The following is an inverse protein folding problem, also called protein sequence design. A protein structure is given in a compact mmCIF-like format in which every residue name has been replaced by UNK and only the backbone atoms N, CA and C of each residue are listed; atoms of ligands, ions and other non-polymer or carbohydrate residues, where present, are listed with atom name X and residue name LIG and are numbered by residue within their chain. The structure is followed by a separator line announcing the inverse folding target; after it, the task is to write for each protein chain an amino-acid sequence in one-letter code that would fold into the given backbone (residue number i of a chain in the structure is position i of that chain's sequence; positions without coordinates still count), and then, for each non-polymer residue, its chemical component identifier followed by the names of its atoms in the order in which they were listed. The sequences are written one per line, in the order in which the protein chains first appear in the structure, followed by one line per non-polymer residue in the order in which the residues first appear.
data_IF_067548277475
#
_entry.id   IF_067548277475
#
_cell.length_a   1.000
_cell.length_b   1.000
_cell.length_c   1.000
_cell.angle_alpha   90.00
_cell.angle_beta   90.00
_cell.angle_gamma   90.00
#
_symmetry.space_group_name_H-M   'P 1'
#
loop_
_entity.id
_entity.type
_entity.pdbx_description
1 polymer ?
#
# COMPACT_ATOMS: atom_id res chain seq x y z
N UNK A 1 10.22 60.27 -17.63
CA UNK A 1 10.53 59.81 -19.29
C UNK A 1 10.78 57.85 -19.44
N UNK A 2 9.62 57.10 -19.81
CA UNK A 2 9.83 56.07 -19.56
C UNK A 2 10.61 55.41 -20.95
N UNK A 3 11.53 54.60 -21.20
CA UNK A 3 12.44 54.55 -22.39
C UNK A 3 11.35 53.36 -22.54
N UNK A 4 10.28 53.31 -23.38
CA UNK A 4 9.60 51.69 -24.13
C UNK A 4 10.32 51.24 -24.69
N UNK A 5 11.33 50.47 -24.16
CA UNK A 5 12.27 48.97 -25.15
C UNK A 5 11.45 48.33 -25.88
N UNK A 6 11.02 49.04 -27.50
CA UNK A 6 9.91 48.15 -28.45
C UNK A 6 11.54 46.82 -28.95
N UNK A 7 10.75 45.40 -28.41
CA UNK A 7 11.36 44.45 -28.59
C UNK A 7 11.13 44.60 -30.11
N UNK A 8 13.01 44.46 -30.78
CA UNK A 8 12.21 44.02 -32.99
C UNK A 8 11.77 42.88 -32.36
N UNK A 9 10.88 42.57 -33.69
CA UNK A 9 10.18 41.56 -34.02
C UNK A 9 10.40 40.46 -34.26
N UNK A 10 10.56 39.30 -33.82
CA UNK A 10 11.46 38.07 -34.15
C UNK A 10 11.13 37.75 -35.38
N UNK A 11 12.58 36.95 -36.24
CA UNK A 11 12.10 36.17 -37.41
C UNK A 11 11.41 35.22 -37.41
N UNK A 12 11.00 35.05 -38.66
CA UNK A 12 10.03 33.40 -38.96
C UNK A 12 10.92 32.42 -38.14
N UNK A 13 11.68 32.02 -38.54
CA UNK A 13 12.89 31.00 -37.88
C UNK A 13 12.75 30.73 -36.42
N UNK A 14 13.42 32.20 -36.01
CA UNK A 14 13.17 32.42 -34.41
C UNK A 14 12.29 32.07 -33.66
N UNK A 15 10.96 32.32 -34.56
CA UNK A 15 9.76 31.94 -33.87
C UNK A 15 9.20 30.52 -34.02
N UNK A 16 9.41 29.70 -35.07
CA UNK A 16 10.03 28.20 -34.59
C UNK A 16 10.27 27.84 -33.85
N UNK A 17 11.64 28.17 -34.19
CA UNK A 17 12.82 27.69 -32.54
C UNK A 17 12.32 27.60 -31.49
N UNK A 18 11.51 29.18 -31.06
CA UNK A 18 10.94 29.63 -29.96
C UNK A 18 9.82 28.70 -29.20
N UNK A 19 8.82 28.29 -30.21
CA UNK A 19 7.79 27.34 -30.17
C UNK A 19 7.99 25.89 -29.52
N UNK A 20 9.14 25.51 -30.67
CA UNK A 20 9.95 24.10 -30.94
C UNK A 20 10.79 24.07 -29.34
N UNK A 21 10.97 25.00 -28.96
CA UNK A 21 11.73 24.77 -27.28
C UNK A 21 10.66 24.67 -26.34
N UNK A 22 9.80 25.76 -26.23
CA UNK A 22 8.97 25.49 -25.59
C UNK A 22 7.88 24.47 -25.75
N UNK A 23 7.55 23.44 -26.64
CA UNK A 23 7.29 22.10 -26.80
C UNK A 23 8.35 21.27 -26.41
N UNK A 24 9.19 21.52 -26.31
CA UNK A 24 9.99 20.34 -25.32
C UNK A 24 10.31 20.68 -23.93
N UNK A 25 10.23 22.43 -23.35
CA UNK A 25 10.30 22.33 -22.14
C UNK A 25 8.88 21.40 -21.62
N UNK A 26 7.93 21.86 -22.10
CA UNK A 26 6.21 21.81 -21.96
C UNK A 26 6.12 20.18 -21.79
N UNK A 27 6.67 19.47 -23.02
CA UNK A 27 7.26 17.69 -22.81
C UNK A 27 7.78 17.22 -21.50
N UNK A 28 8.82 17.74 -21.64
CA UNK A 28 10.08 17.40 -20.06
C UNK A 28 9.24 17.74 -18.97
N UNK A 29 8.37 18.85 -18.83
CA UNK A 29 7.70 18.61 -17.43
C UNK A 29 6.15 18.74 -17.15
N UNK A 30 5.64 17.99 -18.65
CA UNK A 30 4.61 16.27 -17.80
C UNK A 30 5.28 15.25 -17.77
N UNK A 31 6.28 14.83 -18.59
CA UNK A 31 7.21 13.71 -18.26
C UNK A 31 7.47 13.46 -16.80
N UNK A 32 7.74 14.68 -15.95
CA UNK A 32 8.76 14.83 -14.89
C UNK A 32 7.17 14.65 -13.83
N UNK A 33 6.08 15.48 -14.26
CA UNK A 33 4.59 15.25 -13.43
C UNK A 33 4.22 13.51 -13.30
N UNK A 34 4.26 12.66 -14.41
CA UNK A 34 3.61 11.51 -15.01
C UNK A 34 4.88 10.81 -13.77
N UNK A 35 5.94 10.95 -13.88
CA UNK A 35 6.62 10.42 -12.54
C UNK A 35 6.41 10.21 -11.61
N UNK A 36 5.82 11.57 -11.27
CA UNK A 36 5.80 11.77 -9.78
C UNK A 36 4.52 11.67 -9.37
N UNK A 37 3.49 11.24 -10.23
CA UNK A 37 2.01 10.83 -9.75
C UNK A 37 2.11 9.37 -9.76
N UNK A 38 3.07 8.65 -10.57
CA UNK A 38 3.26 7.20 -10.64
C UNK A 38 3.64 6.92 -9.23
N UNK A 39 4.93 7.49 -8.83
CA UNK A 39 5.69 7.67 -7.55
C UNK A 39 4.56 7.64 -6.33
N UNK A 40 3.82 8.90 -6.62
CA UNK A 40 2.76 9.05 -5.12
C UNK A 40 1.58 8.10 -4.95
N UNK A 41 1.27 7.29 -6.63
CA UNK A 41 0.40 6.31 -6.31
C UNK A 41 0.81 4.87 -6.12
N UNK A 42 1.98 4.56 -6.20
CA UNK A 42 3.04 3.67 -5.75
C UNK A 42 3.32 3.44 -3.96
N UNK A 43 3.60 4.38 -3.53
CA UNK A 43 3.59 5.06 -2.43
C UNK A 43 2.47 4.56 -1.77
N UNK A 44 1.41 5.40 -1.83
CA UNK A 44 -0.14 5.55 -1.39
C UNK A 44 -0.65 3.68 -0.96
N UNK A 45 -0.08 2.94 -2.55
CA UNK A 45 -0.55 1.59 -2.79
C UNK A 45 0.52 0.22 -1.66
N UNK A 46 1.82 0.92 -1.29
CA UNK A 46 2.61 0.14 -0.55
C UNK A 46 2.22 0.62 0.88
N UNK A 47 2.01 1.93 1.29
CA UNK A 47 0.88 1.79 2.57
C UNK A 47 0.06 1.72 2.88
N UNK A 48 -0.90 1.34 2.03
CA UNK A 48 -1.97 1.23 2.21
C UNK A 48 -1.97 -0.20 2.42
N UNK A 49 -1.28 -0.99 1.74
CA UNK A 49 -0.92 -2.46 1.70
C UNK A 49 -0.63 -2.75 3.71
N UNK A 50 0.80 -1.79 3.65
CA UNK A 50 1.05 -2.51 5.07
C UNK A 50 0.66 -1.71 6.07
N UNK A 51 -0.50 -0.69 5.97
CA UNK A 51 -1.03 -0.27 7.12
C UNK A 51 -2.17 -1.78 7.18
N UNK A 52 -2.50 -2.01 6.51
CA UNK A 52 -4.26 -3.06 6.27
C UNK A 52 -3.45 -4.40 6.77
N UNK A 53 -2.39 -4.82 6.99
CA UNK A 53 -1.71 -6.15 7.76
C UNK A 53 -1.88 -6.29 8.81
N UNK A 54 -2.44 -7.42 9.52
CA UNK A 54 -2.34 -7.90 10.78
C UNK A 54 -1.98 -8.97 11.13
N UNK A 55 -1.28 -9.83 10.28
CA UNK A 55 -0.14 -11.28 10.46
C UNK A 55 0.60 -10.62 10.28
N UNK A 56 2.04 -10.42 10.70
CA UNK A 56 3.04 -10.13 10.76
C UNK A 56 4.34 -10.73 10.23
N UNK A 57 3.54 -12.17 9.68
CA UNK A 57 3.70 -13.28 8.78
C UNK A 57 4.20 -12.77 7.35
N UNK A 58 2.97 -11.94 7.24
CA UNK A 58 2.81 -11.47 5.45
C UNK A 58 3.78 -10.90 5.22
N UNK A 59 3.84 -10.62 3.63
CA UNK A 59 4.82 -10.19 3.67
C UNK A 59 4.82 -8.18 3.34
N UNK A 60 6.07 -7.68 3.44
CA UNK A 60 5.68 -5.92 3.49
C UNK A 60 5.86 -5.40 2.47
N UNK A 61 5.17 -4.74 1.92
CA UNK A 61 5.40 -4.04 0.34
C UNK A 61 6.80 -2.14 0.77
N UNK A 62 8.20 -2.61 0.23
CA UNK A 62 8.96 -1.98 0.14
C UNK A 62 7.81 -0.35 -0.48
N UNK A 63 8.16 0.68 0.20
CA UNK A 63 8.18 1.88 -0.34
C UNK A 63 8.74 2.26 -1.40
N UNK A 64 8.70 2.89 -2.77
CA UNK A 64 10.04 3.18 -3.38
C UNK A 64 10.09 5.17 -3.03
N UNK A 65 11.77 5.37 -3.44
CA UNK A 65 12.35 6.00 -2.90
C UNK A 65 12.74 6.80 -4.18
N UNK A 66 13.03 8.52 -4.55
CA UNK A 66 13.00 8.86 -5.50
C UNK A 66 14.45 9.55 -4.97
N UNK A 67 15.41 8.83 -6.06
CA UNK A 67 17.39 8.47 -5.67
C UNK A 67 18.08 9.13 -7.04
N UNK A 68 18.43 9.97 -7.31
CA UNK A 68 19.04 10.03 -8.60
C UNK A 68 18.26 10.37 -9.79
N UNK A 69 16.94 11.12 -9.58
CA UNK A 69 15.92 11.37 -10.74
C UNK A 69 15.27 10.03 -11.46
N UNK A 70 15.24 8.92 -10.48
CA UNK A 70 14.88 7.55 -10.78
C UNK A 70 13.88 7.04 -9.95
N UNK A 71 13.18 6.28 -9.95
CA UNK A 71 12.06 5.36 -9.02
C UNK A 71 13.21 4.61 -8.76
N UNK A 72 13.32 4.05 -7.29
CA UNK A 72 14.75 3.14 -7.02
C UNK A 72 13.61 2.35 -5.81
N UNK A 73 13.75 0.86 -5.74
CA UNK A 73 13.17 0.07 -4.47
C UNK A 73 14.47 -0.34 -3.94
N UNK A 74 13.91 -0.51 -2.90
CA UNK A 74 15.54 -0.64 -1.94
C UNK A 74 15.51 -2.69 -2.05
N UNK A 75 17.15 -3.03 -2.19
CA UNK A 75 16.90 -3.96 -2.42
C UNK A 75 16.84 -5.47 -1.75
N UNK A 76 16.03 -6.05 -2.62
CA UNK A 76 15.25 -7.33 -1.18
C UNK A 76 15.91 -8.46 -0.69
N UNK A 77 17.12 -8.53 -0.99
CA UNK A 77 18.24 -8.89 0.02
C UNK A 77 18.31 -8.08 1.66
N UNK A 78 17.90 -7.06 1.38
CA UNK A 78 18.40 -6.28 2.57
C UNK A 78 16.97 -5.45 3.27
N UNK A 79 16.09 -5.61 2.08
CA UNK A 79 14.94 -5.23 2.90
C UNK A 79 14.14 -6.64 3.78
N UNK A 80 13.20 -6.50 4.88
CA UNK A 80 12.85 -7.17 5.54
C UNK A 80 11.79 -7.97 5.00
N UNK A 81 11.46 -9.49 5.04
CA UNK A 81 10.40 -9.86 4.06
C UNK A 81 8.87 -9.57 4.59
N UNK A 82 9.43 -10.13 5.93
CA UNK A 82 7.83 -9.63 7.26
C UNK A 82 7.82 -8.55 8.29
N UNK A 83 6.81 -8.55 8.75
CA UNK A 83 7.23 -7.45 9.61
C UNK A 83 7.59 -8.02 11.36
N UNK A 84 7.92 -9.29 11.00
CA UNK A 84 8.59 -10.37 11.87
C UNK A 84 9.86 -10.14 12.04
N UNK A 85 10.42 -10.00 10.75
CA UNK A 85 11.58 -9.66 10.31
C UNK A 85 12.16 -7.84 11.10
N UNK A 86 11.41 -7.47 10.55
CA UNK A 86 11.57 -5.81 10.43
C UNK A 86 11.42 -5.10 12.29
N UNK A 87 10.15 -5.99 13.22
CA UNK A 87 10.49 -5.53 14.39
C UNK A 87 11.55 -6.04 15.00
N UNK A 88 12.46 -7.39 14.54
CA UNK A 88 13.26 -7.78 14.94
C UNK A 88 14.72 -7.27 14.93
N UNK A 89 14.66 -5.96 14.10
CA UNK A 89 15.96 -5.15 13.95
C UNK A 89 15.93 -3.95 15.03
N UNK A 90 15.01 -4.26 16.02
CA UNK A 90 14.81 -2.94 17.28
C UNK A 90 15.88 -3.76 18.14
N UNK A 91 15.93 -5.34 18.36
CA UNK A 91 17.37 -5.65 18.77
C UNK A 91 18.09 -6.45 17.57
N UNK A 92 18.89 -5.54 17.16
CA UNK A 92 19.80 -6.17 16.51
C UNK A 92 20.61 -7.09 17.07
N UNK A 93 20.61 -8.02 17.65
CA UNK A 93 21.57 -9.19 18.03
C UNK A 93 23.09 -9.48 17.78
N UNK A 94 24.44 -10.02 18.23
CA UNK A 94 25.60 -9.43 17.30
C UNK A 94 25.99 -10.02 15.99
N UNK A 95 24.86 -10.27 15.29
CA UNK A 95 24.66 -10.46 14.16
C UNK A 95 24.88 -9.13 13.27
N UNK A 96 25.99 -8.71 13.05
CA UNK A 96 26.24 -7.52 11.79
C UNK A 96 25.57 -7.41 10.65
N UNK A 97 24.54 -8.35 10.14
CA UNK A 97 23.80 -8.65 9.26
C UNK A 97 22.33 -7.49 9.55
N UNK A 98 21.83 -8.00 10.90
CA UNK A 98 20.42 -6.98 10.89
C UNK A 98 21.09 -5.29 11.23
N UNK A 99 22.55 -5.09 11.46
CA UNK A 99 23.17 -3.62 11.50
C UNK A 99 23.06 -3.00 9.95
N UNK A 100 23.63 -4.16 9.59
CA UNK A 100 23.75 -3.52 8.16
C UNK A 100 22.30 -3.22 7.75
N UNK A 101 21.49 -3.96 7.88
CA UNK A 101 20.18 -4.09 6.67
C UNK A 101 19.64 -2.64 7.60
N UNK A 102 19.63 -2.47 9.02
CA UNK A 102 18.92 -1.16 9.58
C UNK A 102 19.89 0.07 8.51
N UNK A 103 21.06 -0.05 8.94
CA UNK A 103 21.93 1.13 8.24
C UNK A 103 21.18 1.71 6.88
N UNK A 104 21.26 0.22 6.06
CA UNK A 104 20.84 0.38 4.61
C UNK A 104 19.64 1.05 4.52
N UNK A 105 18.61 0.92 5.19
CA UNK A 105 17.18 1.17 5.26
C UNK A 105 17.09 2.47 5.73
N UNK A 106 18.05 2.86 7.15
CA UNK A 106 18.09 4.69 7.56
C UNK A 106 18.66 5.42 6.18
N UNK A 107 19.45 4.93 5.58
CA UNK A 107 20.56 5.57 4.37
C UNK A 107 19.80 5.74 3.16
N UNK A 108 18.97 4.50 2.59
CA UNK A 108 17.82 4.21 1.60
C UNK A 108 16.43 5.61 1.77
N UNK A 109 16.44 5.43 3.11
CA UNK A 109 14.92 6.34 3.55
C UNK A 109 15.27 7.71 3.43
N UNK A 110 16.66 8.35 3.75
CA UNK A 110 17.36 9.59 4.05
C UNK A 110 16.61 10.03 5.79
N UNK A 111 16.37 8.94 6.56
CA UNK A 111 15.97 8.88 8.13
C UNK A 111 17.19 9.94 8.56
N UNK A 112 16.57 11.08 9.24
CA UNK A 112 17.22 11.86 9.91
C UNK A 112 17.34 11.29 11.31
N UNK A 113 18.64 10.61 11.41
CA UNK A 113 19.50 10.64 12.69
C UNK A 113 19.96 11.22 13.63
N UNK A 114 20.61 12.35 13.63
CA UNK A 114 21.70 13.33 14.14
C UNK A 114 20.60 13.72 15.41
N UNK A 115 18.93 13.71 15.48
CA UNK A 115 18.27 14.57 16.24
C UNK A 115 18.39 13.05 17.65
N UNK A 116 18.56 11.77 17.36
CA UNK A 116 18.17 10.74 18.12
C UNK A 116 19.20 10.82 19.73
N UNK A 117 20.97 11.63 19.60
CA UNK A 117 21.10 11.80 20.56
C UNK A 117 21.11 12.68 21.72
N UNK A 118 19.99 13.94 21.36
CA UNK A 118 19.59 14.30 22.22
C UNK A 118 18.55 14.22 23.28
N UNK A 119 17.75 12.79 22.92
CA UNK A 119 16.73 11.85 23.54
C UNK A 119 17.71 11.00 24.80
N UNK A 120 19.07 11.09 25.06
CA UNK A 120 19.61 10.36 26.39
C UNK A 120 19.85 11.85 27.15
N UNK A 121 19.54 13.11 27.16
CA UNK A 121 20.74 14.06 27.46
C UNK A 121 19.59 15.09 27.98
N UNK A 122 18.37 14.88 28.15
CA UNK A 122 17.39 15.90 28.65
C UNK A 122 16.92 14.87 30.41
N UNK A 123 17.11 14.11 30.77
CA UNK A 123 17.07 13.16 31.51
C UNK A 123 17.19 13.52 32.87
N UNK A 124 18.53 14.08 32.85
CA UNK A 124 19.20 14.41 33.99
C UNK A 124 19.45 16.03 34.96
N UNK A 125 19.06 16.81 34.60
CA UNK A 125 18.68 17.94 35.34
C UNK A 125 17.98 19.15 35.94
N UNK A 126 17.55 17.73 37.01
CA UNK A 126 16.74 18.17 38.18
C UNK A 126 17.47 18.94 39.55
N UNK A 127 17.82 20.29 38.95
CA UNK A 127 18.13 21.27 40.60
C UNK A 127 18.81 20.71 41.31
N UNK A 128 20.15 21.85 41.03
CA UNK A 128 21.40 22.43 42.02
C UNK A 128 21.32 23.80 41.78
N UNK A 129 20.42 24.98 42.51
CA UNK A 129 20.61 26.09 42.75
C UNK A 129 21.62 27.16 42.35
N UNK A 130 21.39 28.03 41.91
CA UNK A 130 21.13 29.22 42.86
C UNK A 130 20.69 30.95 41.72
N UNK A 131 19.52 31.68 42.59
CA UNK A 131 19.51 32.62 42.08
C UNK A 131 20.81 33.28 42.16
N UNK A 132 21.30 34.08 41.30
CA UNK A 132 21.80 35.49 40.47
C UNK A 132 22.92 35.58 39.62
N UNK A 133 22.89 36.50 38.72
CA UNK A 133 23.64 37.34 38.15
C UNK A 133 23.56 36.55 36.85
N UNK A 134 22.87 37.90 36.05
CA UNK A 134 23.34 38.63 34.52
C UNK A 134 24.29 38.70 33.84
N UNK A 135 24.48 37.75 33.11
CA UNK A 135 25.42 38.16 32.03
C UNK A 135 25.23 37.18 30.80
N UNK A 136 25.60 38.20 29.72
CA UNK A 136 25.63 37.99 28.43
C UNK A 136 25.96 36.71 27.49
N UNK A 137 25.60 35.83 26.89
CA UNK A 137 25.99 35.01 25.83
C UNK A 137 25.55 33.54 26.49
N UNK A 138 23.92 33.29 26.53
CA UNK A 138 23.92 31.75 26.20
C UNK A 138 24.90 31.24 25.12
N UNK A 139 25.85 30.02 25.53
CA UNK A 139 26.03 29.71 24.50
C UNK A 139 25.09 28.80 23.41
N UNK A 140 25.40 29.34 21.66
CA UNK A 140 24.70 28.91 20.90
C UNK A 140 25.29 27.21 20.99
N UNK A 141 24.13 26.68 20.56
CA UNK A 141 23.76 24.95 20.55
C UNK A 141 24.92 24.67 20.16
N UNK A 142 26.54 24.80 19.52
CA UNK A 142 27.15 24.06 19.15
C UNK A 142 27.12 23.20 18.69
N UNK A 143 26.73 22.55 17.14
CA UNK A 143 26.90 21.62 16.05
C UNK A 143 26.52 20.27 16.66
N UNK A 144 25.78 19.71 17.04
CA UNK A 144 25.67 18.28 17.29
C UNK A 144 26.49 17.46 17.11
N UNK A 145 27.44 16.74 17.29
CA UNK A 145 28.30 16.06 16.63
C UNK A 145 27.53 14.85 16.31
N UNK A 146 27.76 15.19 14.38
CA UNK A 146 27.25 14.11 13.62
C UNK A 146 27.91 12.97 13.81
N UNK A 147 26.82 11.82 14.01
CA UNK A 147 27.22 10.69 14.52
C UNK A 147 27.30 9.86 13.02
N UNK A 148 27.93 8.87 12.83
CA UNK A 148 28.23 8.47 12.00
C UNK A 148 26.77 7.21 11.80
N UNK A 149 26.53 6.82 10.69
CA UNK A 149 25.48 6.30 10.67
C UNK A 149 25.09 4.92 11.41
N UNK A 150 26.50 3.88 11.07
CA UNK A 150 26.84 2.92 12.16
C UNK A 150 26.49 3.06 13.55
N UNK A 151 27.22 3.81 14.03
CA UNK A 151 26.82 4.61 15.03
C UNK A 151 25.78 4.62 15.76
N UNK A 152 25.42 5.43 15.23
CA UNK A 152 23.69 5.95 15.41
C UNK A 152 22.76 4.68 15.19
N UNK A 153 23.15 4.05 14.52
CA UNK A 153 21.85 2.32 14.65
C UNK A 153 22.70 1.78 15.36
N UNK A 154 23.42 1.77 15.92
CA UNK A 154 24.30 0.73 16.80
C UNK A 154 23.58 1.16 18.16
N UNK A 155 23.43 2.86 18.75
CA UNK A 155 22.93 3.00 19.83
C UNK A 155 21.52 2.95 20.04
N UNK A 156 20.49 3.59 18.44
CA UNK A 156 19.46 3.88 18.61
C UNK A 156 18.55 3.08 17.80
N UNK A 157 18.51 1.42 17.92
CA UNK A 157 18.06 0.97 16.64
C UNK A 157 16.78 1.00 16.90
N UNK A 158 16.21 0.94 18.32
CA UNK A 158 14.52 1.68 18.69
C UNK A 158 14.12 2.89 18.27
N UNK A 159 15.20 3.78 17.65
CA UNK A 159 13.87 5.49 17.09
C UNK A 159 14.43 4.96 15.60
N UNK A 160 15.16 3.93 15.45
CA UNK A 160 15.63 4.02 13.48
C UNK A 160 14.62 3.46 13.08
N UNK A 161 13.90 2.03 13.73
CA UNK A 161 12.82 1.49 13.54
C UNK A 161 11.66 2.00 13.74
N UNK A 162 11.61 2.56 15.05
CA UNK A 162 10.04 3.56 14.56
C UNK A 162 10.23 4.71 13.61
N UNK A 163 10.93 5.52 13.38
CA UNK A 163 11.38 6.49 12.04
C UNK A 163 10.71 5.68 10.68
N UNK A 164 11.42 4.16 10.91
CA UNK A 164 11.29 3.68 9.95
C UNK A 164 9.58 3.20 9.57
N UNK A 165 9.47 2.70 10.67
CA UNK A 165 8.04 2.36 10.92
C UNK A 165 6.79 3.00 10.71
N UNK A 166 6.98 4.79 10.66
CA UNK A 166 6.43 5.73 10.16
C UNK A 166 6.43 5.95 8.80
N UNK A 167 7.73 5.78 8.09
CA UNK A 167 7.58 5.99 6.58
C UNK A 167 7.26 4.71 5.57
N UNK A 168 7.12 3.73 6.22
CA UNK A 168 6.65 2.10 6.13
C UNK A 168 4.91 2.11 6.13
N UNK A 169 4.55 2.66 7.61
CA UNK A 169 3.29 3.10 7.38
C UNK A 169 3.00 1.70 8.13
N UNK A 170 3.41 0.63 8.88
CA UNK A 170 3.78 -0.25 9.80
C UNK A 170 2.72 -0.03 11.21
N UNK A 171 1.72 -0.56 11.27
CA UNK A 171 1.40 -0.65 12.74
C UNK A 171 1.40 -1.61 13.62
N UNK A 172 2.60 -1.43 14.86
CA UNK A 172 2.99 -2.31 15.36
C UNK A 172 1.60 -3.05 16.30
N UNK A 173 0.13 -2.41 16.79
CA UNK A 173 -0.05 -2.63 17.57
C UNK A 173 -1.47 -3.42 17.10
N UNK A 174 -0.81 -3.58 15.72
CA UNK A 174 -2.23 -4.86 15.05
C UNK A 174 -1.33 -6.26 14.93
N UNK A 175 -0.19 -6.29 14.73
CA UNK A 175 0.42 -7.32 14.66
C UNK A 175 0.45 -8.18 16.37
N UNK A 176 0.59 -6.83 17.55
CA UNK A 176 0.29 -7.39 19.07
C UNK A 176 -0.95 -8.04 18.95
N UNK A 177 -2.09 -7.01 19.01
CA UNK A 177 -3.15 -7.56 19.20
C UNK A 177 -3.49 -9.22 18.09
N UNK A 178 -2.93 -9.42 17.42
CA UNK A 178 -3.13 -10.56 16.27
C UNK A 178 -2.56 -12.10 17.44
N UNK A 179 -1.32 -11.38 17.52
CA UNK A 179 -0.67 -12.51 18.84
C UNK A 179 -1.73 -12.69 19.92
N UNK A 180 -1.71 -11.61 20.51
CA UNK A 180 -2.73 -11.70 21.51
C UNK A 180 -3.72 -12.70 21.20
N UNK A 181 -4.92 -11.93 20.66
CA UNK A 181 -5.80 -13.11 20.12
C UNK A 181 -5.60 -14.50 19.90
N UNK A 182 -4.29 -14.59 18.89
CA UNK A 182 -3.69 -16.26 18.27
C UNK A 182 -3.50 -16.79 19.68
N UNK A 183 -3.13 -16.34 20.91
CA UNK A 183 -2.72 -17.01 22.20
C UNK A 183 -3.95 -17.03 22.82
N UNK A 184 -4.80 -16.28 22.67
CA UNK A 184 -6.09 -16.36 23.40
C UNK A 184 -7.02 -17.67 23.13
N UNK A 185 -7.27 -17.89 21.41
CA UNK A 185 -7.62 -19.25 20.88
C UNK A 185 -6.24 -20.20 21.40
N UNK A 186 -5.07 -20.15 21.23
CA UNK A 186 -4.70 -21.51 21.68
C UNK A 186 -5.17 -21.81 23.07
N UNK A 187 -5.58 -20.88 24.35
CA UNK A 187 -5.78 -21.22 25.65
C UNK A 187 -6.85 -22.06 25.68
N UNK A 188 -8.07 -21.61 24.66
CA UNK A 188 -9.17 -21.98 24.24
C UNK A 188 -8.84 -23.14 23.62
N UNK A 189 -9.12 -24.39 24.04
CA UNK A 189 -9.22 -25.61 23.71
C UNK A 189 -9.84 -25.65 22.60
N UNK A 190 -9.23 -26.36 21.38
CA UNK A 190 -10.40 -26.50 20.17
C UNK A 190 -11.67 -27.35 20.39
N UNK A 191 -12.71 -26.69 20.42
CA UNK A 191 -14.12 -27.86 20.84
C UNK A 191 -13.47 -29.24 20.49
N UNK A 192 -13.76 -30.21 21.13
CA UNK A 192 -13.41 -31.37 21.18
C UNK A 192 -14.80 -31.80 19.96
N UNK A 193 -13.88 -32.41 18.73
CA UNK A 193 -14.81 -32.72 17.35
C UNK A 193 -15.80 -33.57 18.55
N UNK A 194 -17.55 -32.71 18.42
CA UNK A 194 -18.01 -33.18 19.31
C UNK A 194 -18.61 -35.08 18.26
N UNK A 195 -17.97 -36.00 19.11
CA UNK A 195 -18.31 -37.06 18.37
C UNK A 195 -19.44 -37.35 18.78
N UNK A 196 -20.21 -37.09 17.32
CA UNK A 196 -22.03 -37.26 17.48
C UNK A 196 -22.10 -38.46 18.44
N UNK A 197 -23.15 -38.57 18.87
CA UNK A 197 -23.32 -39.34 19.65
C UNK A 197 -24.35 -40.29 18.99
N UNK A 198 -23.93 -41.37 18.15
CA UNK A 198 -25.24 -42.70 18.17
C UNK A 198 -25.54 -42.45 18.84
N UNK A 199 -27.17 -42.10 18.88
CA UNK A 199 -28.16 -42.33 19.74
C UNK A 199 -28.06 -43.84 19.69
N UNK A 200 -28.00 -44.54 21.09
CA UNK A 200 -28.24 -45.95 21.16
C UNK A 200 -29.69 -46.34 21.02
N UNK A 201 -30.21 -46.38 20.55
CA UNK A 201 -31.64 -47.06 20.14
C UNK A 201 -32.32 -47.65 21.05
N UNK A 202 -33.22 -47.95 21.89
CA UNK A 202 -33.89 -47.96 22.74
C UNK A 202 -34.44 -49.45 22.24
N UNK A 203 -34.57 -50.86 22.26
CA UNK A 203 -34.91 -51.94 22.46
C UNK A 203 -36.57 -51.75 21.95
N UNK A 204 -37.28 -52.20 21.09
CA UNK A 204 -37.77 -53.57 21.15
C UNK A 204 -38.83 -53.41 19.54
N UNK A 205 -38.26 -54.84 19.09
CA UNK A 205 -39.45 -55.92 18.18
C UNK A 205 -39.63 -55.70 16.88
N UNK A 206 -38.76 -54.81 16.11
CA UNK A 206 -39.31 -54.60 14.90
C UNK A 206 -38.35 -55.26 13.92
N UNK A 207 -38.45 -56.14 12.65
CA UNK A 207 -38.05 -57.09 12.18
C UNK A 207 -36.73 -56.57 11.31
N UNK A 208 -35.75 -57.37 10.79
CA UNK A 208 -34.68 -56.97 10.73
C UNK A 208 -34.26 -56.31 9.15
N UNK A 209 -34.05 -55.05 9.09
CA UNK A 209 -33.72 -54.15 7.98
C UNK A 209 -32.43 -54.52 7.49
N UNK A 210 -32.76 -55.23 6.01
CA UNK A 210 -31.98 -55.56 5.08
C UNK A 210 -29.86 -54.29 5.46
N UNK A 211 -29.24 -54.82 5.26
CA UNK A 211 -28.22 -54.17 4.91
C UNK A 211 -28.61 -53.16 3.87
N UNK A 212 -28.37 -51.78 3.63
CA UNK A 212 -28.51 -51.46 2.17
C UNK A 212 -27.46 -51.51 1.00
N UNK A 213 -27.34 -52.02 0.29
CA UNK A 213 -26.75 -52.24 -0.85
C UNK A 213 -25.50 -51.42 -0.83
N UNK A 214 -24.47 -51.96 -1.17
CA UNK A 214 -22.90 -51.28 -1.16
C UNK A 214 -22.58 -50.92 -2.43
N UNK A 215 -22.94 -49.62 -2.32
CA UNK A 215 -22.72 -48.80 -3.65
C UNK A 215 -21.68 -49.21 -4.18
N UNK A 216 -21.68 -49.43 -5.56
CA UNK A 216 -20.74 -49.75 -6.39
C UNK A 216 -20.31 -48.32 -6.72
N UNK A 217 -18.87 -48.50 -6.66
CA UNK A 217 -17.89 -47.37 -7.03
C UNK A 217 -17.88 -47.13 -8.17
N UNK A 218 -18.58 -46.23 -8.80
CA UNK A 218 -18.30 -45.69 -9.94
C UNK A 218 -17.11 -45.34 -10.68
N UNK A 219 -16.46 -45.82 -11.47
CA UNK A 219 -14.96 -45.23 -12.28
C UNK A 219 -15.50 -43.81 -12.17
N UNK A 220 -14.30 -42.91 -11.88
CA UNK A 220 -14.37 -41.50 -12.14
C UNK A 220 -14.01 -41.89 -13.72
N UNK A 221 -14.35 -41.59 -14.83
CA UNK A 221 -13.87 -41.34 -16.20
C UNK A 221 -13.92 -39.76 -16.54
N UNK A 222 -12.75 -39.04 -16.28
CA UNK A 222 -12.98 -37.56 -16.35
C UNK A 222 -11.59 -37.42 -16.50
N UNK A 223 -10.90 -37.70 -17.59
CA UNK A 223 -9.96 -37.36 -18.09
C UNK A 223 -10.02 -36.11 -18.36
N UNK A 224 -9.33 -34.75 -17.61
CA UNK A 224 -9.13 -33.85 -17.48
C UNK A 224 -8.70 -33.61 -19.22
N UNK A 225 -8.80 -32.40 -20.10
CA UNK A 225 -8.16 -32.58 -21.47
C UNK A 225 -7.33 -31.39 -20.77
N UNK A 226 -6.05 -31.44 -21.21
CA UNK A 226 -5.58 -30.38 -20.84
C UNK A 226 -5.99 -29.04 -21.63
N UNK A 227 -6.08 -27.84 -20.91
CA UNK A 227 -6.16 -26.71 -21.70
C UNK A 227 -5.23 -25.83 -22.49
N UNK A 228 -5.55 -26.14 -23.91
CA UNK A 228 -4.80 -25.50 -25.00
C UNK A 228 -4.64 -24.30 -24.29
N UNK A 229 -3.41 -23.25 -23.85
CA UNK A 229 -3.47 -21.91 -24.60
C UNK A 229 -3.51 -21.63 -25.63
N UNK A 230 -4.51 -20.58 -26.19
CA UNK A 230 -4.79 -20.18 -27.15
C UNK A 230 -3.42 -19.08 -27.73
N UNK A 231 -2.80 -19.79 -28.70
CA UNK A 231 -1.42 -18.91 -29.99
C UNK A 231 -1.48 -17.78 -29.50
N UNK A 232 -1.12 -16.94 -29.01
CA UNK A 232 -0.80 -15.37 -29.18
C UNK A 232 -0.90 -14.66 -30.43
N UNK A 233 -0.84 -15.53 -31.56
CA UNK A 233 -1.19 -15.06 -32.56
C UNK A 233 -2.40 -14.43 -33.13
N UNK A 234 -3.31 -15.37 -32.28
CA UNK A 234 -4.74 -15.00 -32.42
C UNK A 234 -5.59 -13.64 -31.72
N UNK A 235 -4.95 -12.82 -30.58
CA UNK A 235 -4.68 -11.95 -29.89
C UNK A 235 -4.98 -10.71 -30.70
N UNK A 236 -4.01 -10.65 -31.71
CA UNK A 236 -3.52 -9.61 -32.49
C UNK A 236 -4.38 -8.98 -33.51
N UNK A 237 -5.45 -10.23 -34.01
CA UNK A 237 -6.44 -9.66 -35.36
C UNK A 237 -7.95 -8.95 -34.31
N UNK A 238 -7.74 -9.16 -33.50
CA UNK A 238 -9.46 -8.63 -32.74
C UNK A 238 -9.20 -6.98 -32.12
N UNK A 239 -8.36 -6.50 -32.97
CA UNK A 239 -8.22 -4.95 -32.49
C UNK A 239 -7.64 -3.75 -34.17
N UNK A 240 -8.17 -4.56 -35.05
CA UNK A 240 -8.10 -3.54 -36.17
C UNK A 240 -9.50 -4.34 -37.16
N UNK A 241 -10.69 -3.07 -36.68
CA UNK A 241 -11.93 -3.42 -37.83
C UNK A 241 -12.83 -2.71 -36.66
N UNK A 242 -13.57 -1.48 -37.13
CA UNK A 242 -14.08 -0.78 -38.34
C UNK A 242 -14.17 0.93 -38.06
N UNK A 243 -13.92 1.40 -39.17
CA UNK A 243 -13.94 2.78 -39.54
C UNK A 243 -15.54 2.14 -40.34
N UNK A 244 -16.89 2.53 -39.86
CA UNK A 244 -18.01 2.77 -40.35
C UNK A 244 -18.88 4.03 -39.95
N UNK A 245 -18.92 5.44 -40.91
CA UNK A 245 -19.40 6.29 -41.20
C UNK A 245 -20.98 5.92 -41.53
N UNK A 246 -21.86 6.42 -40.66
CA UNK A 246 -23.22 6.54 -40.65
C UNK A 246 -23.44 7.93 -40.49
N UNK A 247 -23.93 8.49 -41.88
CA UNK A 247 -24.85 9.81 -41.98
C UNK A 247 -26.38 9.97 -41.64
N UNK A 248 -26.12 10.16 -40.54
CA UNK A 248 -27.93 9.90 -39.92
C UNK A 248 -28.27 11.84 -39.94
N UNK A 249 -29.30 12.33 -39.71
CA UNK A 249 -30.33 13.59 -40.11
C UNK A 249 -31.13 13.27 -39.01
N UNK A 250 -30.65 13.62 -38.04
CA UNK A 250 -31.81 13.53 -36.59
C UNK A 250 -31.47 14.88 -35.59
N UNK A 251 -32.31 15.60 -35.98
CA UNK A 251 -32.67 17.16 -35.42
C UNK A 251 -33.13 16.55 -33.76
N UNK A 252 -32.70 16.46 -32.71
CA UNK A 252 -32.99 16.86 -31.33
C UNK A 252 -32.01 17.81 -30.74
N UNK A 253 -32.79 18.32 -29.63
CA UNK A 253 -32.38 19.33 -29.04
C UNK A 253 -32.25 18.68 -27.82
N UNK A 254 -30.91 18.67 -27.65
CA UNK A 254 -29.87 18.20 -26.27
C UNK A 254 -29.00 19.11 -25.87
N UNK A 255 -29.05 19.78 -24.68
CA UNK A 255 -28.43 20.31 -24.14
C UNK A 255 -27.03 20.77 -24.20
N UNK A 256 -26.26 21.62 -24.79
CA UNK A 256 -24.89 21.00 -25.01
C UNK A 256 -24.04 21.81 -23.71
N UNK A 257 -23.92 20.51 -23.33
CA UNK A 257 -22.54 21.46 -21.53
C UNK A 257 -21.67 21.00 -22.45
N UNK A 258 -21.18 22.07 -23.63
CA UNK A 258 -19.79 21.71 -23.74
C UNK A 258 -19.11 22.20 -22.65
N UNK A 259 -18.38 21.62 -22.23
CA UNK A 259 -17.41 22.37 -21.34
C UNK A 259 -16.15 23.18 -21.75
N UNK A 260 -16.55 24.58 -22.12
CA UNK A 260 -15.56 26.15 -22.51
C UNK A 260 -14.59 25.87 -21.69
N UNK A 261 -13.41 25.42 -22.11
CA UNK A 261 -11.97 25.17 -21.57
C UNK A 261 -11.43 26.52 -22.03
N UNK A 262 -11.72 27.48 -20.56
CA UNK A 262 -11.00 29.19 -20.96
C UNK A 262 -9.77 29.11 -19.94
N UNK A 263 -9.50 30.09 -20.50
CA UNK A 263 -8.07 30.70 -20.33
C UNK A 263 -7.24 30.09 -18.88
N UNK A 264 -5.99 29.27 -19.46
CA UNK A 264 -5.23 29.11 -18.31
C UNK A 264 -5.31 29.03 -16.87
N UNK A 265 -6.66 29.05 -15.78
CA UNK A 265 -6.71 28.90 -14.58
C UNK A 265 -7.28 27.17 -14.35
N UNK A 266 -7.98 26.52 -15.15
CA UNK A 266 -8.47 25.38 -14.76
C UNK A 266 -7.29 24.28 -14.25
N UNK A 267 -5.91 24.81 -15.17
CA UNK A 267 -4.70 23.66 -14.55
C UNK A 267 -4.88 23.76 -13.15
N UNK A 268 -4.70 24.96 -12.64
CA UNK A 268 -4.42 25.19 -10.78
C UNK A 268 -5.34 24.34 -9.94
N UNK A 269 -6.53 24.74 -10.94
CA UNK A 269 -8.44 23.90 -9.94
C UNK A 269 -8.31 22.64 -10.39
N UNK A 270 -7.83 22.12 -11.15
CA UNK A 270 -8.00 20.60 -11.72
C UNK A 270 -6.41 20.30 -10.61
N UNK A 271 -5.52 20.61 -10.44
CA UNK A 271 -4.48 20.04 -9.22
C UNK A 271 -5.25 20.10 -8.12
N UNK A 272 -5.57 21.22 -7.79
CA UNK A 272 -6.75 21.44 -6.38
C UNK A 272 -7.67 20.27 -6.32
N UNK A 273 -8.31 19.97 -7.10
CA UNK A 273 -9.07 19.48 -6.73
C UNK A 273 -9.13 17.43 -6.63
N UNK A 274 -7.66 17.07 -7.71
CA UNK A 274 -7.13 16.17 -7.71
C UNK A 274 -6.77 16.05 -6.04
N UNK A 275 -5.62 16.74 -5.88
CA UNK A 275 -5.27 16.73 -4.37
C UNK A 275 -6.50 17.04 -3.16
N UNK A 276 -7.25 17.48 -3.41
CA UNK A 276 -8.48 17.27 -2.52
C UNK A 276 -9.18 16.23 -2.77
N UNK A 277 -9.22 15.55 -3.72
CA UNK A 277 -9.94 13.97 -3.75
C UNK A 277 -8.84 13.37 -3.19
N UNK A 278 -7.61 13.08 -3.45
CA UNK A 278 -6.53 12.12 -2.46
C UNK A 278 -6.80 12.60 -1.19
N UNK A 279 -6.84 13.68 -0.56
CA UNK A 279 -6.98 14.06 0.92
C UNK A 279 -8.28 13.42 1.37
N UNK A 280 -9.37 12.95 0.55
CA UNK A 280 -10.37 12.92 1.28
C UNK A 280 -10.37 11.09 1.25
N UNK A 281 -9.57 10.44 2.08
CA UNK A 281 -9.57 9.10 2.48
C UNK A 281 -11.21 8.28 1.97
N UNK A 282 -11.46 6.97 2.10
CA UNK A 282 -12.18 6.40 1.68
C UNK A 282 -13.06 6.66 2.81
N UNK A 283 -14.52 7.60 2.40
CA UNK A 283 -15.71 7.51 3.49
C UNK A 283 -16.07 6.48 2.91
N UNK A 284 -16.40 5.69 3.68
CA UNK A 284 -17.61 4.50 4.04
C UNK A 284 -18.53 5.01 3.32
N UNK A 285 -19.69 4.58 2.22
CA UNK A 285 -20.37 4.60 2.16
C UNK A 285 -21.97 4.47 2.97
N UNK A 286 -21.92 5.32 3.75
CA UNK A 286 -23.37 5.19 4.81
C UNK A 286 -24.27 4.59 3.90
N UNK A 287 -24.44 3.49 4.52
CA UNK A 287 -26.13 2.62 3.99
C UNK A 287 -26.98 3.91 3.53
N UNK A 288 -27.79 3.10 2.19
CA UNK A 288 -28.85 3.69 1.61
C UNK A 288 -30.01 2.30 2.48
N UNK A 289 -30.78 3.08 3.64
CA UNK A 289 -31.97 2.51 4.62
C UNK A 289 -33.13 2.14 3.34
N UNK A 290 -32.85 1.50 2.25
CA UNK A 290 -34.33 1.12 2.17
C UNK A 290 -33.99 -0.68 1.50
N UNK A 291 -35.18 -0.94 1.29
CA UNK A 291 -35.05 -2.56 1.42
C UNK A 291 -34.44 -4.17 2.52
N UNK A 292 -35.10 -3.05 4.06
CA UNK A 292 -34.84 -4.49 4.81
C UNK A 292 -36.10 -4.99 4.98
N UNK A 293 -37.24 -5.41 4.33
CA UNK A 293 -38.34 -6.11 4.25
C UNK A 293 -38.94 -6.82 3.21
N UNK A 294 -37.92 -8.35 3.00
CA UNK A 294 -38.81 -9.17 2.49
C UNK A 294 -38.05 -10.37 2.04
N UNK A 295 -38.13 -11.32 2.63
CA UNK A 295 -36.81 -12.87 2.21
C UNK A 295 -36.48 -13.24 3.46
N UNK A 296 -37.70 -13.12 4.84
CA UNK A 296 -37.92 -14.77 5.22
C UNK A 296 -38.44 -16.03 4.34
N UNK A 297 -37.56 -16.72 3.84
CA UNK A 297 -37.65 -18.00 3.92
C UNK A 297 -36.98 -18.57 2.36
N UNK A 298 -36.25 -20.58 3.62
CA UNK A 298 -36.41 -21.72 2.81
C UNK A 298 -34.91 -21.57 2.35
N UNK A 299 -34.01 -22.15 3.17
CA UNK A 299 -33.52 -23.47 2.38
C UNK A 299 -32.03 -24.50 3.31
N UNK A 300 -32.50 -25.04 3.70
CA UNK A 300 -31.29 -26.37 4.37
C UNK A 300 -30.33 -27.11 3.20
N UNK A 301 -29.70 -26.82 2.81
CA UNK A 301 -28.37 -27.98 1.85
C UNK A 301 -27.59 -27.52 2.72
N UNK A 302 -26.60 -28.40 3.22
CA UNK A 302 -25.10 -28.44 2.60
C UNK A 302 -24.57 -29.39 2.15
N UNK A 303 -23.55 -28.69 1.36
CA UNK A 303 -22.78 -29.55 0.37
C UNK A 303 -21.79 -29.93 1.05
N UNK A 304 -21.37 -32.03 0.45
CA UNK A 304 -20.66 -32.39 1.69
C UNK A 304 -18.75 -32.00 0.56
N UNK A 305 -18.01 -31.98 1.64
CA UNK A 305 -16.63 -31.81 1.25
C UNK A 305 -16.29 -33.45 0.94
N UNK A 306 -15.32 -33.69 -0.24
CA UNK A 306 -14.89 -34.94 -0.84
C UNK A 306 -13.41 -34.79 -0.47
N UNK A 307 -12.77 -36.11 0.41
CA UNK A 307 -11.71 -36.51 0.01
C UNK A 307 -11.29 -37.45 -0.84
N UNK A 308 -10.04 -37.46 -1.44
CA UNK A 308 -9.37 -38.75 -2.04
C UNK A 308 -8.96 -39.83 -1.18
N UNK A 309 -9.10 -40.73 -1.50
CA UNK A 309 -7.91 -42.12 -1.18
C UNK A 309 -6.91 -42.50 -1.89
N UNK A 310 -5.54 -43.21 -1.12
CA UNK A 310 -4.43 -43.54 -1.47
C UNK A 310 -4.50 -44.54 -2.76
#
# INVERSE_FOLDING_TARGET
MVTSILSAPLTRDEFIDARNHQDQQLNADIKSTIKQVELQSQRAEARSHNSSLKNPLLRISAVPAYRDNRLVLPDGDLFPSNAKEFYALRRPSVNSRRLRQLAYLVDFYDVEYNAWALYDQDDYDYEECDEDLNAAAAPRPEQTPRLALEDAVRLYPELAVDALEGILRLNEENFINFRERALALRRQSPPQPVKRQQASDPTDGAPKRTPPPKRVHKPIVGRALPKTVPDPAVLAELYHGEERGDEDDGEAKSGNTMPVWDDGSGRRRFQQHVLALAARGPRSSDGSPTNAETLSREHRSSPRAHTPPV
#
